data_IF_939065883801
#
_entry.id   IF_939065883801
#
_cell.length_a   1.000
_cell.length_b   1.000
_cell.length_c   1.000
_cell.angle_alpha   90.00
_cell.angle_beta   90.00
_cell.angle_gamma   90.00
#
_symmetry.space_group_name_H-M   'P 1'
#
loop_
_entity.id
_entity.type
_entity.pdbx_description
1 polymer ?
#
# COMPACT_ATOMS: atom_id res chain seq x y z
N UNK A 1 11.47 -8.80 -11.04
CA UNK A 1 11.75 -8.53 -12.28
C UNK A 1 11.08 -6.88 -12.69
N UNK A 2 12.42 -6.14 -12.69
CA UNK A 2 12.43 -5.01 -13.26
C UNK A 2 12.40 -4.64 -14.47
N UNK A 3 11.72 -3.40 -15.08
CA UNK A 3 11.78 -3.48 -16.50
C UNK A 3 12.99 -3.24 -17.00
N UNK A 4 13.02 -3.43 -18.32
CA UNK A 4 14.89 -2.97 -18.98
C UNK A 4 14.45 -1.86 -19.71
N UNK A 5 15.09 -0.99 -19.92
CA UNK A 5 14.71 0.37 -20.29
C UNK A 5 14.04 0.40 -21.28
N UNK A 6 13.95 -0.73 -22.82
CA UNK A 6 13.15 -0.75 -23.73
C UNK A 6 11.75 -0.60 -23.53
N UNK A 7 11.45 -1.56 -22.26
CA UNK A 7 10.07 -2.16 -21.27
C UNK A 7 9.55 -1.09 -21.03
N UNK A 8 10.39 -0.52 -19.89
CA UNK A 8 9.78 0.53 -19.06
C UNK A 8 9.39 1.95 -20.61
N UNK A 9 9.89 2.56 -20.91
CA UNK A 9 9.53 3.01 -21.86
C UNK A 9 8.49 2.98 -22.76
N UNK A 10 8.35 1.32 -23.38
CA UNK A 10 7.03 0.90 -23.99
C UNK A 10 5.74 1.06 -23.02
N UNK A 11 5.92 0.66 -21.49
CA UNK A 11 5.06 1.22 -20.45
C UNK A 11 4.66 2.37 -20.83
N UNK A 12 5.64 3.68 -20.22
CA UNK A 12 5.23 4.80 -20.23
C UNK A 12 5.01 5.22 -21.01
N UNK A 13 4.77 5.29 -22.39
CA UNK A 13 4.28 5.73 -23.90
C UNK A 13 2.73 4.56 -23.89
N UNK A 14 2.84 3.72 -23.22
CA UNK A 14 1.30 3.35 -23.62
C UNK A 14 0.33 3.86 -22.40
N UNK A 15 0.90 4.15 -20.98
CA UNK A 15 0.05 5.37 -20.30
C UNK A 15 -0.50 6.36 -20.75
N UNK A 16 1.08 7.61 -21.13
CA UNK A 16 0.42 8.45 -21.77
C UNK A 16 -0.46 8.46 -22.99
N UNK A 17 -0.49 7.23 -24.25
CA UNK A 17 -1.38 7.37 -24.94
C UNK A 17 -2.90 6.93 -24.54
N UNK A 18 -2.87 6.70 -23.08
CA UNK A 18 -4.32 5.88 -22.98
C UNK A 18 -5.48 6.83 -23.29
N UNK A 19 -6.16 6.89 -23.69
CA UNK A 19 -7.37 8.18 -23.96
C UNK A 19 -8.01 8.08 -22.41
N UNK A 20 -8.10 6.99 -21.71
CA UNK A 20 -8.76 6.96 -19.99
C UNK A 20 -8.00 7.91 -19.32
N UNK A 21 -7.05 7.95 -19.39
CA UNK A 21 -6.09 9.37 -18.45
C UNK A 21 -6.68 10.60 -18.33
N UNK A 22 -7.40 10.87 -19.51
CA UNK A 22 -7.75 12.31 -20.07
C UNK A 22 -8.58 13.05 -18.97
N UNK A 23 -7.97 14.20 -18.70
CA UNK A 23 -8.50 14.46 -17.11
C UNK A 23 -9.06 14.15 -15.96
N UNK A 24 -7.98 12.72 -16.00
CA UNK A 24 -8.19 12.07 -14.88
C UNK A 24 -6.84 12.15 -13.48
N UNK A 25 -7.47 11.80 -12.27
CA UNK A 25 -6.12 11.46 -11.83
C UNK A 25 -5.63 10.35 -12.23
N UNK A 26 -3.86 10.46 -12.25
CA UNK A 26 -3.29 9.25 -12.71
C UNK A 26 -2.28 8.19 -11.16
N UNK A 27 -2.67 7.49 -11.17
CA UNK A 27 -2.61 6.58 -9.96
C UNK A 27 -1.20 5.48 -10.10
N UNK A 28 -0.04 5.46 -10.28
CA UNK A 28 1.14 4.46 -10.53
C UNK A 28 0.92 3.72 -9.20
N UNK A 29 0.87 2.20 -9.69
CA UNK A 29 1.11 1.53 -7.96
C UNK A 29 1.83 0.23 -8.67
N UNK A 30 2.90 -0.42 -7.10
CA UNK A 30 2.78 -1.65 -7.30
C UNK A 30 2.43 -2.91 -8.09
N UNK A 31 2.64 -4.14 -8.45
CA UNK A 31 1.91 -5.39 -8.89
C UNK A 31 2.44 -5.49 -10.11
N UNK A 32 2.36 -6.61 -10.93
CA UNK A 32 2.75 -7.25 -11.77
C UNK A 32 2.28 -6.24 -13.15
N UNK A 33 3.51 -6.63 -13.95
CA UNK A 33 3.06 -5.56 -15.26
C UNK A 33 2.35 -6.94 -16.18
N UNK A 34 1.56 -6.64 -17.24
CA UNK A 34 1.07 -7.79 -17.98
C UNK A 34 2.41 -7.64 -19.32
N UNK A 35 2.74 -9.00 -19.41
CA UNK A 35 3.41 -9.61 -20.77
C UNK A 35 2.05 -9.55 -21.39
N UNK A 36 2.52 -8.17 -22.57
CA UNK A 36 1.05 -7.66 -23.45
C UNK A 36 2.28 -8.74 -24.64
N UNK A 37 1.25 -10.15 -24.89
CA UNK A 37 1.57 -11.06 -26.43
C UNK A 37 1.06 -9.85 -27.37
N UNK A 38 1.62 -9.83 -28.32
CA UNK A 38 1.17 -8.81 -29.70
C UNK A 38 0.76 -7.61 -29.80
N UNK A 39 0.01 -7.04 -30.95
CA UNK A 39 -0.49 -5.65 -30.72
C UNK A 39 -1.27 -5.59 -29.66
N UNK A 40 -0.77 -3.94 -29.01
CA UNK A 40 -1.58 -3.86 -27.78
C UNK A 40 -3.18 -3.41 -28.26
N UNK A 41 -4.23 -3.60 -27.53
CA UNK A 41 -5.58 -3.21 -27.92
C UNK A 41 -6.29 -2.67 -26.41
N UNK A 42 -7.22 -1.56 -27.03
CA UNK A 42 -8.07 -1.09 -25.54
C UNK A 42 -8.46 -2.50 -24.93
N UNK A 43 -8.65 -3.44 -25.19
CA UNK A 43 -9.19 -5.02 -24.53
C UNK A 43 -8.20 -5.39 -23.96
N UNK A 44 -6.93 -5.27 -24.52
CA UNK A 44 -5.82 -6.01 -23.43
C UNK A 44 -5.54 -5.20 -22.03
N UNK A 45 -5.91 -3.82 -22.31
CA UNK A 45 -5.75 -2.80 -20.83
C UNK A 45 -7.40 -3.02 -20.12
N UNK A 46 -8.21 -3.82 -20.49
CA UNK A 46 -9.20 -3.96 -19.77
C UNK A 46 -8.92 -5.10 -18.95
N UNK A 47 -7.68 -6.10 -19.25
CA UNK A 47 -7.44 -7.31 -18.80
C UNK A 47 -6.25 -6.74 -18.14
N UNK A 48 -5.52 -5.62 -17.79
CA UNK A 48 -5.05 -5.01 -16.61
C UNK A 48 -5.40 -3.99 -15.56
N UNK A 49 -7.05 -4.26 -15.81
CA UNK A 49 -7.88 -4.55 -14.62
C UNK A 49 -7.91 -5.81 -13.80
N UNK A 50 -7.62 -7.06 -13.97
CA UNK A 50 -7.22 -8.11 -13.72
C UNK A 50 -5.76 -8.16 -12.41
N UNK A 51 -5.80 -6.62 -11.86
CA UNK A 51 -4.17 -7.32 -11.18
C UNK A 51 -4.80 -7.08 -10.02
N UNK A 52 -3.45 -7.42 -8.93
CA UNK A 52 -4.66 -7.12 -7.43
C UNK A 52 -4.46 -5.94 -6.85
N UNK A 53 -3.17 -5.31 -7.10
CA UNK A 53 -3.03 -4.28 -6.49
C UNK A 53 -3.41 -2.36 -7.04
N UNK A 54 -3.71 -2.65 -8.22
CA UNK A 54 -4.47 -1.63 -8.86
C UNK A 54 -6.34 -1.96 -8.80
N UNK A 55 -6.60 -3.16 -8.95
CA UNK A 55 -7.89 -3.21 -8.52
C UNK A 55 -8.07 -3.44 -6.47
N UNK A 56 -7.12 -3.74 -6.07
CA UNK A 56 -7.38 -3.21 -4.41
C UNK A 56 -7.48 -1.83 -4.11
N UNK A 57 -6.59 -0.56 -4.76
CA UNK A 57 -6.39 0.85 -4.57
C UNK A 57 -7.77 1.24 -5.78
N UNK A 58 -8.25 0.75 -6.68
CA UNK A 58 -9.61 1.07 -7.06
C UNK A 58 -10.78 1.38 -6.47
N UNK A 59 -10.73 -0.35 -5.84
CA UNK A 59 -11.58 -0.62 -4.78
C UNK A 59 -11.73 0.13 -3.58
N UNK A 60 -10.87 1.14 -3.26
CA UNK A 60 -11.04 1.53 -2.27
C UNK A 60 -11.21 3.09 -2.52
N UNK A 61 -11.47 3.27 -4.07
CA UNK A 61 -12.04 4.65 -3.99
C UNK A 61 -13.69 4.61 -3.39
N UNK A 62 -13.42 6.58 -2.52
CA UNK A 62 -14.63 6.40 -1.90
C UNK A 62 -16.25 6.46 -2.53
N UNK A 63 -16.97 5.67 -2.22
CA UNK A 63 -18.51 5.05 -2.77
C UNK A 63 -19.42 6.33 -2.86
N UNK A 64 -18.61 7.64 -2.65
CA UNK A 64 -19.42 9.15 -2.94
C UNK A 64 -18.82 9.89 -4.07
N UNK A 65 -17.52 9.06 -4.82
CA UNK A 65 -16.65 9.66 -6.00
C UNK A 65 -17.17 9.02 -6.92
N UNK A 66 -18.09 9.23 -7.61
CA UNK A 66 -19.27 8.65 -8.98
C UNK A 66 -18.09 9.03 -10.28
N UNK A 67 -17.45 10.31 -10.35
CA UNK A 67 -17.34 10.82 -11.35
C UNK A 67 -16.03 11.26 -11.39
N UNK A 68 -15.21 11.16 -12.55
CA UNK A 68 -13.34 11.56 -12.99
C UNK A 68 -12.73 11.05 -11.73
N UNK A 69 -13.27 9.37 -11.62
CA UNK A 69 -12.54 8.37 -10.52
C UNK A 69 -11.27 8.66 -11.04
N UNK A 70 -10.20 8.00 -10.04
CA UNK A 70 -8.46 8.06 -10.67
C UNK A 70 -8.59 6.64 -11.78
N UNK A 71 -7.31 6.44 -12.28
CA UNK A 71 -6.97 5.59 -13.43
C UNK A 71 -5.82 5.04 -12.48
N UNK A 72 -5.98 3.87 -11.77
CA UNK A 72 -4.59 3.09 -11.57
C UNK A 72 -3.62 2.32 -12.96
N UNK A 73 -2.38 2.06 -12.27
CA UNK A 73 -1.78 1.47 -13.24
C UNK A 73 -0.90 0.48 -12.57
N UNK A 74 -0.22 -0.95 -12.44
CA UNK A 74 0.94 -1.62 -12.16
C UNK A 74 1.71 -1.32 -13.00
N UNK A 75 2.92 -0.86 -12.14
CA UNK A 75 3.95 -1.30 -12.79
C UNK A 75 5.27 -1.50 -12.42
N UNK A 76 5.51 -2.49 -12.10
CA UNK A 76 6.06 -3.63 -11.22
C UNK A 76 6.54 -3.79 -9.85
N UNK A 77 7.68 -3.62 -9.36
CA UNK A 77 8.12 -3.63 -7.85
C UNK A 77 8.01 -1.88 -7.58
N UNK A 78 8.52 -1.46 -6.94
CA UNK A 78 8.84 -0.31 -6.01
C UNK A 78 10.08 0.51 -7.32
N UNK A 79 10.70 0.14 -7.39
CA UNK A 79 11.76 0.89 -8.20
C UNK A 79 11.05 1.07 -9.58
N UNK A 80 10.50 0.10 -10.26
CA UNK A 80 9.91 0.30 -10.87
C UNK A 80 9.00 1.11 -11.77
N UNK A 81 8.10 1.66 -10.45
CA UNK A 81 6.70 2.51 -9.89
C UNK A 81 7.66 3.80 -10.04
N UNK A 82 8.37 4.56 -9.17
CA UNK A 82 9.30 4.82 -9.09
C UNK A 82 10.25 6.07 -10.64
N UNK A 83 10.56 4.23 -10.63
CA UNK A 83 11.39 4.74 -12.60
C UNK A 83 9.99 4.99 -13.69
N UNK A 84 8.88 4.50 -13.81
CA UNK A 84 7.61 5.38 -14.18
C UNK A 84 7.10 5.86 -14.04
N UNK A 85 6.84 6.40 -13.05
CA UNK A 85 6.57 8.06 -12.45
C UNK A 85 7.39 9.32 -13.02
N UNK A 86 9.23 8.74 -13.10
CA UNK A 86 10.13 10.02 -13.49
C UNK A 86 10.33 9.63 -15.22
N UNK A 87 9.99 8.72 -15.81
CA UNK A 87 10.30 8.66 -16.96
C UNK A 87 9.13 8.72 -17.45
N UNK A 88 7.50 8.59 -17.17
CA UNK A 88 6.59 9.19 -17.85
C UNK A 88 6.37 10.71 -17.90
N UNK A 89 6.90 11.69 -16.44
CA UNK A 89 7.46 13.15 -16.59
C UNK A 89 8.38 13.22 -17.80
N UNK A 90 9.46 12.92 -18.05
CA UNK A 90 10.42 13.63 -18.98
C UNK A 90 9.91 13.11 -20.58
N UNK A 91 8.95 11.81 -20.47
CA UNK A 91 8.61 12.10 -22.00
C UNK A 91 7.47 13.06 -22.38
N UNK A 92 6.56 12.91 -21.09
CA UNK A 92 5.72 14.25 -21.53
C UNK A 92 6.14 15.62 -21.76
N UNK A 93 7.52 15.98 -20.94
CA UNK A 93 8.19 17.31 -20.89
C UNK A 93 8.91 17.27 -22.00
N UNK A 94 9.22 16.31 -23.05
CA UNK A 94 9.83 16.35 -23.84
C UNK A 94 8.70 16.31 -25.48
N UNK A 95 7.67 16.20 -25.48
CA UNK A 95 6.36 16.42 -26.49
C UNK A 95 5.23 16.17 -25.44
N UNK A 96 4.98 17.47 -24.94
CA UNK A 96 3.17 17.48 -24.59
C UNK A 96 1.98 17.37 -25.75
N UNK A 97 2.10 17.17 -26.79
CA UNK A 97 1.31 17.06 -27.44
C UNK A 97 0.71 15.57 -27.54
N UNK A 98 1.54 14.69 -27.48
CA UNK A 98 1.18 13.41 -27.76
C UNK A 98 0.94 13.10 -26.35
N UNK A 99 0.33 13.25 -25.53
CA UNK A 99 0.48 12.98 -23.87
C UNK A 99 -1.01 13.52 -23.66
N UNK A 100 -2.09 12.55 -23.15
CA UNK A 100 -3.17 12.98 -22.30
C UNK A 100 -2.97 13.04 -20.71
N UNK A 101 -1.95 12.98 -20.04
CA UNK A 101 -1.47 13.47 -19.04
C UNK A 101 -1.47 14.63 -18.99
N UNK A 102 -1.93 14.83 -17.26
CA UNK A 102 -1.91 16.06 -16.68
C UNK A 102 -0.80 16.00 -15.79
N UNK A 103 0.30 16.87 -15.78
CA UNK A 103 1.24 16.39 -14.75
C UNK A 103 0.72 16.47 -13.08
N UNK A 104 -0.02 17.44 -13.28
CA UNK A 104 -0.18 17.41 -11.72
C UNK A 104 -0.94 16.98 -11.05
N UNK A 105 -1.90 16.40 -11.76
CA UNK A 105 -2.87 15.02 -11.45
C UNK A 105 -1.51 13.27 -11.80
N UNK A 106 -0.60 13.18 -12.07
CA UNK A 106 0.19 12.16 -11.92
C UNK A 106 0.57 12.23 -10.51
N UNK A 107 0.30 10.89 -9.63
CA UNK A 107 0.91 10.52 -8.78
C UNK A 107 0.68 9.04 -8.78
N UNK A 108 2.34 8.15 -7.97
CA UNK A 108 2.60 7.37 -7.30
C UNK A 108 2.31 6.82 -5.85
N UNK A 109 2.28 5.36 -5.92
CA UNK A 109 1.64 4.82 -4.56
C UNK A 109 2.98 3.58 -4.16
N UNK A 110 4.29 3.86 -3.46
CA UNK A 110 4.75 2.68 -3.38
C UNK A 110 4.56 2.04 -1.56
N UNK A 111 5.28 0.88 -1.54
CA UNK A 111 5.21 0.25 -0.18
C UNK A 111 6.44 1.05 0.54
N UNK A 112 6.64 1.26 1.97
CA UNK A 112 7.85 1.79 2.34
C UNK A 112 9.08 0.92 2.29
N UNK A 113 8.52 -0.36 2.94
CA UNK A 113 9.14 -1.63 2.67
C UNK A 113 10.15 -1.73 4.56
N UNK A 114 11.20 -2.72 4.50
CA UNK A 114 12.38 -2.48 5.37
C UNK A 114 13.57 -1.63 4.78
N UNK A 115 13.53 -1.46 3.63
CA UNK A 115 14.87 -0.97 2.82
C UNK A 115 14.09 0.13 2.63
N UNK A 116 14.78 1.47 2.63
CA UNK A 116 14.50 2.09 1.84
C UNK A 116 14.92 2.22 0.18
N UNK A 117 14.22 2.94 -0.68
CA UNK A 117 14.74 3.10 -2.12
C UNK A 117 14.99 4.25 -2.76
N UNK A 118 16.28 4.65 -3.08
CA UNK A 118 16.93 5.89 -3.43
C UNK A 118 16.03 6.49 -4.54
N UNK A 119 15.83 7.96 -4.54
CA UNK A 119 15.26 8.57 -5.79
C UNK A 119 16.32 9.27 -6.18
N UNK A 120 16.54 8.91 -7.16
CA UNK A 120 17.86 9.89 -7.93
C UNK A 120 17.80 10.64 -8.77
N UNK A 121 16.63 10.81 -9.27
CA UNK A 121 15.78 12.60 -9.69
C UNK A 121 16.21 13.28 -9.06
N UNK A 122 15.86 14.51 -9.91
CA UNK A 122 15.31 16.02 -8.96
C UNK A 122 14.21 15.95 -8.50
N UNK A 123 13.39 15.57 -7.53
CA UNK A 123 12.82 15.28 -6.74
C UNK A 123 12.95 15.83 -5.12
N UNK A 124 12.09 16.22 -4.45
CA UNK A 124 12.15 16.97 -2.71
C UNK A 124 12.67 16.14 -2.21
N UNK A 125 12.86 14.57 -2.32
CA UNK A 125 13.08 13.84 -1.32
C UNK A 125 14.08 12.99 -2.17
N UNK A 126 14.76 12.60 -1.25
CA UNK A 126 16.40 11.78 -1.51
C UNK A 126 16.09 10.51 -1.74
N UNK A 127 14.67 9.84 -0.74
CA UNK A 127 14.64 8.62 -0.52
C UNK A 127 13.17 8.48 0.18
N UNK A 128 12.81 7.04 -0.23
CA UNK A 128 11.56 6.33 0.24
C UNK A 128 11.03 6.99 2.21
N UNK A 129 11.93 6.73 2.58
CA UNK A 129 12.07 7.45 4.13
C UNK A 129 11.77 8.63 4.42
N UNK A 130 12.48 9.73 3.51
CA UNK A 130 12.14 10.85 3.89
C UNK A 130 10.99 11.09 3.45
N UNK A 131 10.32 10.44 2.57
CA UNK A 131 8.95 11.08 1.90
C UNK A 131 8.30 10.59 2.91
N UNK A 132 8.03 9.47 4.13
CA UNK A 132 7.43 9.06 4.91
C UNK A 132 7.66 10.20 6.22
N UNK A 133 8.45 10.37 6.76
CA UNK A 133 9.03 11.08 7.83
C UNK A 133 8.29 12.65 7.38
N UNK A 134 8.34 12.64 6.03
CA UNK A 134 7.47 14.16 5.93
C UNK A 134 6.12 13.88 5.53
N UNK A 135 5.67 12.77 5.10
CA UNK A 135 3.76 12.19 5.12
C UNK A 135 3.20 11.94 6.13
N UNK A 136 3.74 11.54 7.04
CA UNK A 136 3.55 10.62 8.65
C UNK A 136 4.41 11.36 9.56
N UNK A 137 3.12 11.58 10.41
CA UNK A 137 3.63 11.93 12.14
C UNK A 137 3.09 10.90 13.29
N UNK A 138 3.65 10.31 13.93
CA UNK A 138 3.08 9.81 15.00
C UNK A 138 2.08 8.95 14.73
N UNK A 139 2.50 8.18 13.30
CA UNK A 139 2.04 7.21 12.82
C UNK A 139 0.42 7.45 12.07
N UNK A 140 0.48 8.66 12.16
CA UNK A 140 -1.04 9.51 11.50
C UNK A 140 -0.39 10.10 9.96
N UNK A 141 -1.26 10.63 8.96
CA UNK A 141 -0.96 11.87 8.30
C UNK A 141 -0.69 13.24 8.03
N UNK A 142 -0.01 13.55 8.00
CA UNK A 142 0.66 15.23 8.09
C UNK A 142 -0.34 15.87 7.24
N UNK A 143 -1.53 16.27 7.08
CA UNK A 143 -2.23 17.05 6.79
C UNK A 143 -1.55 18.19 5.76
N UNK A 144 -0.88 18.67 6.80
CA UNK A 144 -0.01 20.14 5.99
C UNK A 144 0.52 19.87 4.93
N UNK A 145 1.28 18.87 5.07
CA UNK A 145 2.41 18.27 4.18
C UNK A 145 2.11 17.73 2.48
N UNK A 146 0.42 17.24 2.69
CA UNK A 146 0.23 16.32 1.77
C UNK A 146 0.16 16.91 0.45
N UNK A 147 0.11 18.54 -0.04
CA UNK A 147 0.29 19.12 -1.04
C UNK A 147 1.21 19.06 -2.11
N UNK A 148 2.19 18.94 -0.83
CA UNK A 148 3.80 18.99 -1.69
C UNK A 148 4.58 17.55 -2.13
N UNK A 149 3.52 16.14 -2.11
CA UNK A 149 3.50 15.11 -3.00
C UNK A 149 2.83 14.78 -4.02
N UNK A 150 3.69 14.35 -4.79
CA UNK A 150 3.09 13.35 -5.66
C UNK A 150 3.50 11.59 -5.98
N UNK A 151 4.43 11.61 -5.14
CA UNK A 151 5.06 10.26 -5.04
C UNK A 151 4.85 9.75 -3.16
N UNK A 152 3.56 9.35 -3.16
CA UNK A 152 3.21 8.39 -1.70
C UNK A 152 3.87 6.89 -1.15
N UNK A 153 4.34 7.17 -0.41
CA UNK A 153 5.05 5.57 0.69
C UNK A 153 3.74 5.56 1.57
N UNK A 154 3.45 4.07 1.57
CA UNK A 154 2.58 3.62 2.92
C UNK A 154 2.92 4.05 3.86
N UNK A 155 1.77 4.37 5.06
CA UNK A 155 2.44 4.89 6.81
C UNK A 155 2.62 3.23 7.43
N UNK A 156 2.32 2.03 6.99
CA UNK A 156 2.57 0.76 7.29
C UNK A 156 3.39 0.47 6.22
N UNK A 157 4.66 -1.32 7.35
CA UNK A 157 5.42 -1.59 5.94
C UNK A 157 5.32 -1.79 4.67
N UNK A 158 4.32 -2.46 4.41
CA UNK A 158 3.33 -2.92 2.80
C UNK A 158 1.87 -2.71 2.82
N UNK A 159 1.53 -2.62 1.85
CA UNK A 159 -0.12 -2.89 1.56
C UNK A 159 -0.79 -3.91 2.19
N UNK A 160 -0.32 -4.72 2.38
CA UNK A 160 -0.67 -6.11 3.11
C UNK A 160 -1.14 -5.90 4.57
N UNK A 161 0.18 -5.09 5.27
CA UNK A 161 -0.60 -4.54 6.78
C UNK A 161 -1.74 -3.87 6.77
N UNK A 162 -2.19 -3.46 5.98
CA UNK A 162 -3.06 -2.58 5.95
C UNK A 162 -4.75 -3.81 6.15
N UNK A 163 -4.31 -4.80 5.67
CA UNK A 163 -5.36 -6.04 5.42
C UNK A 163 -5.37 -6.39 7.16
N UNK A 164 -4.68 -5.99 7.84
CA UNK A 164 -4.14 -6.69 9.21
C UNK A 164 -4.73 -5.38 10.47
N UNK A 165 -5.02 -4.35 9.79
CA UNK A 165 -5.50 -3.19 10.98
C UNK A 165 -6.81 -3.97 11.48
N UNK A 166 -7.18 -3.44 12.94
CA UNK A 166 -7.72 -4.01 13.65
C UNK A 166 -8.81 -4.08 13.29
N UNK A 167 -9.70 -2.87 12.47
CA UNK A 167 -11.03 -2.46 11.78
C UNK A 167 -10.95 -3.51 10.79
N UNK A 168 -10.26 -4.29 10.22
CA UNK A 168 -10.34 -5.33 9.53
C UNK A 168 -11.04 -6.28 9.41
N UNK A 169 -10.82 -7.01 10.91
CA UNK A 169 -11.94 -8.01 12.10
C UNK A 169 -13.21 -8.22 11.35
N UNK A 170 -13.86 -6.90 11.38
CA UNK A 170 -15.41 -7.05 10.75
C UNK A 170 -15.46 -7.26 9.20
N UNK A 171 -14.61 -7.69 7.91
CA UNK A 171 -14.18 -8.36 6.80
C UNK A 171 -14.34 -9.62 7.11
N UNK A 172 -13.32 -10.00 8.18
CA UNK A 172 -13.15 -11.72 7.83
C UNK A 172 -14.60 -12.53 9.13
N UNK A 173 -15.24 -11.62 9.40
CA UNK A 173 -15.88 -12.02 10.41
C UNK A 173 -17.37 -12.07 9.41
N UNK A 174 -17.52 -11.12 8.87
CA UNK A 174 -18.48 -11.03 7.68
C UNK A 174 -18.36 -12.09 6.64
N UNK A 175 -19.15 -13.21 6.58
CA UNK A 175 -18.90 -14.60 5.41
C UNK A 175 -19.40 -13.83 4.54
N UNK A 176 -18.57 -13.78 3.20
CA UNK A 176 -18.80 -13.32 1.84
C UNK A 176 -18.98 -14.51 1.00
N UNK A 177 -17.92 -15.76 1.14
CA UNK A 177 -18.47 -17.08 0.13
C UNK A 177 -17.69 -18.18 1.15
N UNK A 178 -16.77 -17.88 2.20
CA UNK A 178 -15.86 -18.89 2.50
C UNK A 178 -15.38 -18.01 3.97
N UNK A 179 -15.36 -19.14 5.12
CA UNK A 179 -14.62 -18.62 6.35
C UNK A 179 -13.07 -18.09 6.02
N UNK A 180 -12.45 -17.02 5.97
CA UNK A 180 -11.30 -17.35 6.11
C UNK A 180 -10.53 -17.72 7.61
N UNK A 181 -9.54 -18.73 7.10
CA UNK A 181 -8.98 -19.47 8.16
C UNK A 181 -7.59 -18.83 8.19
N UNK A 182 -6.89 -18.97 9.47
CA UNK A 182 -5.70 -18.48 9.71
C UNK A 182 -4.82 -19.88 10.89
N UNK A 183 -3.76 -20.92 10.17
CA UNK A 183 -3.47 -21.22 10.78
C UNK A 183 -4.92 -22.79 11.37
N UNK A 184 -5.40 -23.15 10.57
CA UNK A 184 -6.63 -23.88 10.11
C UNK A 184 -7.49 -23.47 11.61
N UNK A 185 -7.94 -22.37 12.12
CA UNK A 185 -8.70 -21.29 13.12
C UNK A 185 -9.17 -20.49 11.66
N UNK A 186 -10.67 -19.63 12.50
CA UNK A 186 -11.21 -18.85 11.89
C UNK A 186 -10.60 -17.67 12.13
N UNK A 187 -10.01 -16.82 11.52
CA UNK A 187 -9.12 -16.22 11.90
C UNK A 187 -9.65 -14.57 13.14
N UNK A 188 -8.50 -14.59 13.66
CA UNK A 188 -8.14 -13.94 14.62
C UNK A 188 -6.89 -13.20 14.72
N UNK A 189 -7.15 -11.99 14.36
CA UNK A 189 -6.14 -10.53 14.28
C UNK A 189 -5.11 -10.43 15.09
N UNK A 190 -5.71 -10.68 16.65
CA UNK A 190 -5.21 -10.88 17.58
C UNK A 190 -3.72 -12.04 17.78
N UNK A 191 -4.50 -13.09 17.48
CA UNK A 191 -3.78 -14.15 17.19
C UNK A 191 -2.52 -14.20 16.09
N UNK A 192 -2.36 -13.08 15.01
CA UNK A 192 -2.15 -13.20 13.80
C UNK A 192 -0.63 -12.19 14.77
N UNK A 193 -1.17 -10.98 15.67
CA UNK A 193 -0.49 -10.07 15.93
C UNK A 193 0.72 -10.22 17.13
N UNK A 194 0.30 -11.55 17.63
CA UNK A 194 0.87 -11.70 18.71
C UNK A 194 2.04 -12.85 18.01
N UNK A 195 1.76 -14.08 16.61
CA UNK A 195 2.54 -14.20 15.84
C UNK A 195 3.54 -13.66 15.27
N UNK A 196 3.38 -12.22 15.05
CA UNK A 196 4.21 -11.44 14.24
C UNK A 196 5.07 -10.79 15.52
N UNK A 197 4.79 -11.07 16.46
CA UNK A 197 5.73 -10.58 17.84
C UNK A 197 6.79 -11.06 17.54
N UNK A 198 6.42 -12.18 18.03
CA UNK A 198 7.14 -13.79 18.60
C UNK A 198 8.37 -14.21 17.43
N UNK A 199 7.84 -14.03 15.99
CA UNK A 199 8.47 -14.09 14.51
C UNK A 199 9.48 -13.55 14.86
N UNK A 200 9.68 -11.43 15.17
CA UNK A 200 10.11 -10.73 14.90
C UNK A 200 11.83 -10.65 14.90
N UNK A 201 12.22 -11.18 16.39
CA UNK A 201 14.16 -11.84 16.37
C UNK A 201 14.45 -12.98 15.48
N UNK A 202 13.16 -13.84 14.63
CA UNK A 202 13.83 -14.98 13.53
C UNK A 202 14.09 -14.55 12.47
N UNK A 203 13.21 -12.73 11.98
CA UNK A 203 13.17 -12.54 10.74
C UNK A 203 14.90 -11.73 10.52
N UNK A 204 15.89 -11.66 9.78
CA UNK A 204 17.17 -11.65 9.34
C UNK A 204 17.13 -9.95 8.59
N UNK A 205 16.47 -9.92 7.60
CA UNK A 205 15.96 -8.59 7.38
C UNK A 205 15.96 -7.17 8.36
N UNK A 206 15.02 -7.34 9.44
CA UNK A 206 14.30 -6.97 10.21
C UNK A 206 15.79 -6.59 10.72
N UNK A 207 16.01 -7.59 11.27
CA UNK A 207 17.90 -7.93 12.26
C UNK A 207 18.39 -6.50 11.98
N UNK A 208 18.71 -6.79 10.11
CA UNK A 208 19.83 -6.28 9.45
C UNK A 208 19.82 -4.54 9.77
N UNK A 209 18.50 -4.05 9.66
CA UNK A 209 17.77 -2.95 9.57
C UNK A 209 17.07 -2.08 11.13
N UNK A 210 17.00 -2.73 11.82
CA UNK A 210 16.18 -2.54 13.10
C UNK A 210 16.47 -0.65 13.56
N UNK A 211 17.73 -0.61 13.67
CA UNK A 211 18.02 1.03 14.10
C UNK A 211 17.52 2.17 13.09
N UNK A 212 17.17 1.30 11.99
CA UNK A 212 16.75 2.32 10.77
C UNK A 212 15.05 2.54 11.14
N UNK A 213 14.17 0.86 10.84
CA UNK A 213 13.12 0.79 10.41
C UNK A 213 12.57 1.13 12.14
N UNK A 214 13.21 0.93 13.44
CA UNK A 214 12.70 1.34 14.88
C UNK A 214 12.52 3.02 14.88
N UNK A 215 13.14 3.92 14.08
CA UNK A 215 12.68 5.49 14.29
C UNK A 215 11.92 6.02 14.00
N UNK A 216 10.98 5.15 12.88
CA UNK A 216 9.62 5.40 12.51
C UNK A 216 8.60 5.14 13.66
N UNK A 217 8.98 4.87 14.85
CA UNK A 217 8.29 4.66 16.19
C UNK A 217 8.99 5.22 17.41
N UNK A 218 9.81 6.19 17.10
CA UNK A 218 10.77 6.74 18.39
C UNK A 218 9.59 7.73 18.85
N UNK A 219 8.81 8.23 18.94
CA UNK A 219 7.68 8.76 19.11
C UNK A 219 7.22 8.03 20.50
N UNK A 220 6.89 7.02 20.46
CA UNK A 220 7.26 6.29 21.86
C UNK A 220 7.72 5.69 22.88
N UNK A 221 7.53 6.71 23.99
CA UNK A 221 8.45 6.34 24.95
C UNK A 221 8.24 4.98 25.98
N UNK A 222 7.30 4.04 25.70
CA UNK A 222 7.19 2.90 26.80
C UNK A 222 7.81 1.44 26.10
N UNK A 223 7.99 1.84 24.93
CA UNK A 223 8.93 0.68 24.05
C UNK A 223 10.34 0.68 24.50
N UNK A 224 11.13 -0.18 24.48
CA UNK A 224 12.37 -0.35 24.80
C UNK A 224 13.20 -1.08 22.85
N UNK A 225 13.22 -0.15 22.44
CA UNK A 225 14.03 -0.02 21.13
C UNK A 225 15.38 -0.40 20.59
N UNK A 226 16.12 -0.82 21.98
CA UNK A 226 17.38 -0.90 21.89
C UNK A 226 18.03 -1.92 20.77
N UNK A 227 17.39 -3.03 21.60
CA UNK A 227 17.16 -4.30 20.66
C UNK A 227 15.82 -4.97 20.17
N UNK A 228 15.90 -5.56 19.20
CA UNK A 228 14.31 -5.93 18.97
C UNK A 228 13.69 -7.54 19.87
N UNK A 229 14.89 -8.18 20.28
CA UNK A 229 14.02 -8.80 21.59
C UNK A 229 13.87 -8.14 22.74
N UNK A 230 14.58 -6.91 23.34
CA UNK A 230 14.00 -6.07 24.15
C UNK A 230 12.54 -5.36 24.02
N UNK A 231 12.01 -5.21 22.51
CA UNK A 231 11.20 -4.78 21.81
C UNK A 231 10.15 -5.75 22.00
N UNK A 232 10.08 -6.77 21.47
CA UNK A 232 9.38 -7.93 21.21
C UNK A 232 9.20 -8.21 22.75
N UNK A 233 9.66 -8.33 23.86
CA UNK A 233 9.19 -8.40 25.30
C UNK A 233 8.65 -7.09 25.81
N UNK A 234 9.14 -6.22 25.58
CA UNK A 234 8.38 -4.72 26.14
C UNK A 234 6.29 -4.84 25.37
N UNK A 235 6.76 -5.08 23.77
CA UNK A 235 5.84 -5.16 23.40
C UNK A 235 4.26 -5.90 23.53
N UNK A 236 5.12 -7.36 23.94
CA UNK A 236 3.89 -8.36 24.41
C UNK A 236 3.86 -7.81 26.00
N UNK A 237 4.40 -7.75 27.12
CA UNK A 237 3.69 -7.42 28.24
C UNK A 237 2.80 -5.56 28.44
N UNK A 238 3.47 -5.07 27.35
CA UNK A 238 2.35 -3.72 27.23
C UNK A 238 1.10 -4.22 26.71
N UNK A 239 1.26 -5.12 25.71
CA UNK A 239 -0.35 -5.59 24.57
C UNK A 239 -1.17 -6.59 25.27
N UNK A 240 -0.71 -7.50 26.19
CA UNK A 240 -0.92 -8.19 26.74
C UNK A 240 -2.00 -7.92 28.15
N UNK A 241 -1.13 -6.83 28.78
CA UNK A 241 -1.80 -6.37 30.02
C UNK A 241 -2.04 -4.66 30.38
N UNK A 242 -2.45 -4.49 28.81
CA UNK A 242 -3.30 -3.28 28.80
C UNK A 242 -4.72 -3.42 28.57
N UNK A 243 -5.69 -3.33 28.67
CA UNK A 243 -7.10 -3.08 28.98
C UNK A 243 -7.62 -2.09 28.08
N UNK A 244 -6.86 -1.05 27.52
CA UNK A 244 -7.10 -0.06 27.02
C UNK A 244 -7.17 -0.43 24.95
N UNK A 245 -8.27 -0.33 24.39
CA UNK A 245 -8.26 -0.90 22.86
C UNK A 245 -7.77 0.02 22.56
N UNK A 246 -7.29 1.27 22.90
CA UNK A 246 -6.76 2.74 22.20
C UNK A 246 -5.13 2.41 22.50
N UNK A 247 -4.57 1.97 22.96
CA UNK A 247 -3.63 1.66 23.33
C UNK A 247 -2.83 0.28 22.62
N UNK A 248 -3.75 -0.34 22.65
CA UNK A 248 -3.27 -1.64 21.98
C UNK A 248 -3.52 -1.48 20.51
N UNK A 249 -4.01 -0.93 20.18
CA UNK A 249 -4.61 0.14 18.25
C UNK A 249 -3.39 0.67 17.90
N UNK A 250 -2.59 1.34 19.17
CA UNK A 250 -1.61 2.13 19.06
C UNK A 250 -0.34 0.79 19.02
N UNK A 251 -0.30 0.37 20.01
CA UNK A 251 1.04 -0.95 19.66
C UNK A 251 1.12 -1.67 18.13
N UNK A 252 -0.54 -2.63 17.87
CA UNK A 252 -0.51 -2.74 16.84
C UNK A 252 -0.44 -2.44 15.76
N UNK A 253 -0.84 -0.41 15.27
CA UNK A 253 0.00 0.26 13.89
C UNK A 253 1.76 0.29 14.54
N UNK A 254 2.06 0.08 15.27
CA UNK A 254 3.56 0.33 15.18
C UNK A 254 4.06 -0.70 15.09
N UNK A 255 3.67 -2.43 15.30
CA UNK A 255 3.92 -3.58 14.69
C UNK A 255 3.85 -3.32 13.32
N UNK A 256 2.94 -3.24 12.60
CA UNK A 256 2.69 -2.97 11.91
C UNK A 256 2.90 -2.20 10.84
N UNK A 257 3.50 -1.16 11.17
CA UNK A 257 4.97 -0.25 10.45
C UNK A 257 6.70 -0.83 10.64
N UNK A 258 6.87 -2.15 11.44
CA UNK A 258 7.99 -2.34 11.61
C UNK A 258 7.84 -3.78 10.71
N UNK A 259 6.70 -4.76 10.72
CA UNK A 259 7.04 -5.91 10.53
C UNK A 259 6.03 -6.55 9.20
N UNK A 260 7.08 -7.23 8.14
CA UNK A 260 6.28 -7.34 7.04
C UNK A 260 5.01 -8.65 7.57
N UNK A 261 4.18 -8.01 6.80
CA UNK A 261 2.50 -8.54 6.99
C UNK A 261 2.85 -9.80 5.53
N UNK A 262 3.22 -9.69 4.75
CA UNK A 262 3.20 -10.58 3.71
C UNK A 262 2.77 -12.08 3.99
N UNK A 263 3.88 -12.05 4.83
CA UNK A 263 3.94 -13.86 5.02
C UNK A 263 2.64 -14.17 6.22
N UNK A 264 2.28 -13.58 7.14
CA UNK A 264 0.93 -13.12 7.10
C UNK A 264 -0.45 -13.11 6.79
N UNK A 265 -0.21 -12.27 6.09
CA UNK A 265 -1.80 -12.40 4.89
C UNK A 265 -1.28 -13.28 4.35
N UNK A 266 -0.47 -14.50 3.60
CA UNK A 266 -0.43 -15.48 2.52
C UNK A 266 -0.97 -17.30 3.74
N UNK A 267 -0.92 -16.64 4.91
CA UNK A 267 -1.36 -18.14 5.58
C UNK A 267 -2.72 -17.84 6.10
N UNK A 268 -3.37 -16.80 5.09
CA UNK A 268 -4.71 -16.73 5.57
C UNK A 268 -5.31 -17.29 4.51
N UNK A 269 -6.21 -18.65 4.48
CA UNK A 269 -6.90 -19.68 3.69
C UNK A 269 -8.40 -19.59 3.70
N UNK A 270 -8.75 -20.40 2.73
CA UNK A 270 -10.48 -20.54 2.58
C UNK A 270 -10.40 -21.69 3.19
N UNK A 271 -11.64 -21.99 3.86
CA UNK A 271 -12.17 -22.87 4.18
C UNK A 271 -12.54 -24.35 3.16
N UNK A 272 -12.44 -25.15 3.67
CA UNK A 272 -12.78 -26.13 2.05
C UNK A 272 -13.83 -26.33 1.38
N UNK A 273 -14.84 -25.49 1.18
CA UNK A 273 -16.23 -24.91 0.75
C UNK A 273 -15.54 -24.15 -0.79
N UNK A 274 -14.67 -23.77 -0.61
CA UNK A 274 -13.72 -22.60 -1.56
C UNK A 274 -13.20 -23.67 -2.93
N UNK A 275 -14.50 -22.81 -3.83
CA UNK A 275 -14.04 -23.64 -5.25
C UNK A 275 -12.65 -23.72 -6.34
N UNK A 276 -12.26 -22.68 -5.43
CA UNK A 276 -10.91 -21.94 -6.71
C UNK A 276 -9.80 -21.95 -5.75
N UNK A 277 -8.41 -21.62 -5.96
CA UNK A 277 -7.10 -21.68 -5.77
C UNK A 277 -7.55 -20.58 -4.81
N UNK A 278 -5.85 -20.41 -3.74
CA UNK A 278 -6.09 -19.82 -2.30
C UNK A 278 -5.56 -18.27 -2.58
N UNK A 279 -5.11 -18.06 -4.23
CA UNK A 279 -4.60 -16.61 -4.70
C UNK A 279 -6.17 -16.06 -4.97
N UNK A 280 -6.55 -16.84 -5.77
CA UNK A 280 -8.27 -15.70 -6.03
C UNK A 280 -8.72 -16.05 -5.21
N UNK A 281 -9.00 -16.60 -3.35
CA UNK A 281 -9.60 -16.37 -2.81
C UNK A 281 -9.09 -15.01 -1.81
N UNK A 282 -7.24 -14.63 -1.70
CA UNK A 282 -7.16 -13.66 -1.10
C UNK A 282 -7.28 -12.45 -2.04
N UNK A 283 -7.36 -12.46 -3.61
CA UNK A 283 -7.40 -11.83 -4.50
C UNK A 283 -9.32 -11.18 -4.15
N UNK A 284 -9.57 -11.67 -4.07
CA UNK A 284 -11.42 -11.30 -3.77
C UNK A 284 -11.67 -10.97 -2.60
N UNK A 285 -10.71 -11.62 -1.42
CA UNK A 285 -10.78 -10.91 0.11
C UNK A 285 -10.02 -9.37 0.27
N UNK A 286 -9.14 -9.10 -0.69
CA UNK A 286 -8.62 -7.64 -0.67
C UNK A 286 -9.41 -6.95 -1.37
N UNK A 287 -9.86 -7.10 -2.10
CA UNK A 287 -11.26 -6.34 -2.99
C UNK A 287 -12.65 -6.06 -1.70
N UNK A 288 -12.74 -7.19 -1.02
CA UNK A 288 -13.84 -6.63 0.05
C UNK A 288 -12.91 -6.03 0.74
N UNK A 289 -11.44 -6.11 1.63
CA UNK A 289 -10.95 -5.22 2.50
C UNK A 289 -10.62 -3.81 1.79
N UNK A 290 -10.76 -3.36 0.34
CA UNK A 290 -10.76 -1.91 -0.25
C UNK A 290 -12.13 -1.70 -0.27
N UNK A 291 -13.59 -2.15 -0.96
CA UNK A 291 -14.39 -2.07 -0.08
C UNK A 291 -14.68 -1.49 1.53
N UNK A 292 -14.18 -2.19 2.08
CA UNK A 292 -14.25 -1.85 3.61
C UNK A 292 -13.77 -0.41 3.60
N UNK A 293 -12.63 -0.13 2.77
CA UNK A 293 -11.97 1.16 3.28
C UNK A 293 -12.58 2.38 2.52
N UNK A 294 -13.06 1.94 1.13
CA UNK A 294 -14.28 3.32 0.54
C UNK A 294 -15.30 3.62 1.11
N UNK A 295 -15.55 3.05 2.44
CA UNK A 295 -16.72 3.72 3.27
C UNK A 295 -15.97 4.29 4.35
N UNK A 296 -14.64 4.44 4.55
CA UNK A 296 -14.49 4.99 5.74
C UNK A 296 -14.00 6.31 5.70
N UNK A 297 -14.02 7.50 6.43
CA UNK A 297 -13.83 8.80 6.59
C UNK A 297 -12.43 9.00 6.28
N UNK A 298 -11.94 9.96 5.62
CA UNK A 298 -10.89 10.53 5.06
C UNK A 298 -9.80 11.21 5.99
N UNK A 299 -10.10 10.83 7.66
CA UNK A 299 -9.15 11.24 8.84
C UNK A 299 -7.99 10.89 8.48
N UNK A 300 -7.11 11.81 9.17
CA UNK A 300 -6.11 11.43 9.51
C UNK A 300 -4.80 10.19 9.85
N UNK A 301 -6.12 9.65 10.59
CA UNK A 301 -5.47 8.24 11.41
C UNK A 301 -6.38 6.73 10.42
N UNK A 302 -6.71 7.16 9.15
CA UNK A 302 -7.32 6.97 8.15
C UNK A 302 -6.29 6.82 6.55
N UNK A 303 -5.50 6.20 6.25
CA UNK A 303 -4.38 6.71 5.56
C UNK A 303 -4.71 6.45 3.89
N UNK A 304 -5.27 5.11 3.66
CA UNK A 304 -6.27 4.92 2.54
C UNK A 304 -6.90 6.17 2.29
N UNK A 305 -8.26 5.96 2.98
CA UNK A 305 -9.27 6.89 2.91
C UNK A 305 -8.71 8.38 2.33
N UNK A 306 -7.51 8.83 3.44
CA UNK A 306 -7.25 10.56 3.33
C UNK A 306 -6.51 10.60 2.59
N UNK A 307 -5.78 9.46 1.49
CA UNK A 307 -5.06 9.41 0.57
C UNK A 307 -6.55 10.10 -0.71
N UNK A 308 -6.97 8.77 -0.61
CA UNK A 308 -8.27 9.68 -1.92
C UNK A 308 -8.65 10.95 -1.40
N UNK A 309 -9.25 11.25 -0.14
CA UNK A 309 -9.51 12.84 0.02
C UNK A 309 -9.27 13.79 -0.11
N UNK A 310 -7.49 13.38 -0.50
CA UNK A 310 -6.39 14.33 -0.92
C UNK A 310 -6.13 14.67 -2.38
N UNK A 311 -6.69 13.38 -3.24
CA UNK A 311 -6.54 13.32 -4.92
C UNK A 311 -7.54 14.24 -4.96
N UNK A 312 -9.09 13.93 -4.35
CA UNK A 312 -10.55 14.15 -4.88
C UNK A 312 -10.46 15.74 -4.40
N UNK A 313 -9.78 16.68 -3.51
CA UNK A 313 -9.73 18.30 -3.19
C UNK A 313 -8.96 18.86 -5.08
N UNK A 314 -8.24 17.97 -5.61
CA UNK A 314 -7.24 18.30 -6.68
C UNK A 314 -8.28 18.87 -7.94
N UNK A 315 -9.34 17.99 -8.01
CA UNK A 315 -10.59 18.08 -8.82
C UNK A 315 -11.60 18.64 -9.22
N UNK A 316 -12.12 19.07 -7.06
CA UNK A 316 -13.33 19.66 -7.20
C UNK A 316 -13.32 21.29 -7.31
N UNK A 317 -13.07 21.33 -8.17
CA UNK A 317 -12.25 23.27 -8.50
C UNK A 317 -13.15 23.54 -8.92
#
# INVERSE_FOLDING_TARGET
>A
MSLNETELKKHCLTILNSARIRDKIVVLCEGSIPKLQGRPSPQSYKQMEKMPDANFYDACVPTWWTQYRPQFFNCGDRNDVLNTYFKILDLHNADSSQSFLNPDLLFAIVDLDIQFAEIQENYSFKNTEDIFYSLYHQGNINESNTHHHRVWVTGLIHKEAYFLLPGIQEVFDNHYVSYPLYKENTVNLENIYLDMVDDMTNDKDLQNHWSKVFQRISYLSSLDGVEIDKFQYSWNQEYCNNLSLDNKHKLINTLLMLVKSKEYWRQILPDENWPHSEHKFREQLSLEIGKFYSKQDGNVANHIPFFFKTLYKLIEK
#
